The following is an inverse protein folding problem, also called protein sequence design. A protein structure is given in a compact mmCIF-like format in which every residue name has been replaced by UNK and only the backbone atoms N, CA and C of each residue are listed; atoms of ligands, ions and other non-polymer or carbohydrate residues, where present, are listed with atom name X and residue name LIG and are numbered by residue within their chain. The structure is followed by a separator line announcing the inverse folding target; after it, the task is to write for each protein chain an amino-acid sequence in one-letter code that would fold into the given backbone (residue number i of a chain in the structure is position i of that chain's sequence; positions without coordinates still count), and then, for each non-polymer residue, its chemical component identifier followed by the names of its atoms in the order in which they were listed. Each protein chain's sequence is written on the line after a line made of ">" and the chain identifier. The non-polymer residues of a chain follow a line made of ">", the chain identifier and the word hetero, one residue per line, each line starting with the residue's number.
data_IF_022354113881
#
_entry.id   IF_022354113881
#
_cell.length_a   1.000
_cell.length_b   1.000
_cell.length_c   1.000
_cell.angle_alpha   90.00
_cell.angle_beta   90.00
_cell.angle_gamma   90.00
#
_symmetry.space_group_name_H-M   'P 1'
#
loop_
_entity.id
_entity.type
_entity.pdbx_description
1 polymer ?
#
# COMPACT_ATOMS: atom_id res chain seq x y z
N UNK A 1 -67.70 -7.98 -58.16
CA UNK A 1 -67.25 -6.24 -59.12
C UNK A 1 -65.94 -6.64 -58.41
N UNK A 2 -64.45 -7.12 -58.71
CA UNK A 2 -63.98 -7.37 -59.63
C UNK A 2 -62.75 -5.88 -58.95
N UNK A 3 -61.54 -6.43 -58.76
CA UNK A 3 -60.31 -6.35 -58.74
C UNK A 3 -59.84 -4.87 -57.81
N UNK A 4 -58.63 -4.45 -57.36
CA UNK A 4 -57.60 -5.38 -57.80
C UNK A 4 -56.27 -4.87 -56.47
N UNK A 5 -55.41 -6.32 -55.99
CA UNK A 5 -54.23 -6.56 -55.26
C UNK A 5 -52.96 -5.87 -55.91
N UNK A 6 -52.59 -4.59 -54.74
CA UNK A 6 -50.91 -4.12 -55.64
C UNK A 6 -49.94 -4.54 -54.53
N UNK A 7 -49.17 -5.65 -54.95
CA UNK A 7 -48.24 -5.79 -54.18
C UNK A 7 -47.17 -5.00 -53.47
N UNK A 8 -46.53 -5.39 -52.29
CA UNK A 8 -45.65 -4.50 -52.04
C UNK A 8 -44.33 -5.86 -51.08
N UNK A 9 -43.67 -6.47 -51.81
CA UNK A 9 -43.05 -7.72 -51.27
C UNK A 9 -41.29 -7.10 -50.53
N UNK A 10 -41.32 -7.37 -49.19
CA UNK A 10 -39.77 -7.42 -48.81
C UNK A 10 -39.59 -8.03 -47.42
N UNK A 11 -39.36 -9.21 -47.67
CA UNK A 11 -39.01 -10.10 -46.85
C UNK A 11 -37.41 -9.50 -45.81
N UNK A 12 -38.25 -9.31 -44.72
CA UNK A 12 -36.90 -9.11 -43.96
C UNK A 12 -36.68 -10.22 -43.00
N UNK A 13 -35.82 -11.19 -43.60
CA UNK A 13 -35.48 -12.29 -42.29
C UNK A 13 -34.47 -11.78 -41.19
N UNK A 14 -35.06 -11.68 -39.87
CA UNK A 14 -34.76 -11.43 -38.80
C UNK A 14 -33.59 -13.15 -38.37
N UNK A 15 -32.51 -12.74 -38.68
CA UNK A 15 -31.29 -13.85 -38.10
C UNK A 15 -30.97 -12.84 -37.46
N UNK A 16 -31.67 -13.59 -35.61
CA UNK A 16 -30.94 -13.03 -34.69
C UNK A 16 -29.49 -13.72 -34.64
N UNK A 17 -28.52 -13.53 -35.08
CA UNK A 17 -27.16 -13.67 -34.97
C UNK A 17 -26.99 -13.78 -33.32
N UNK A 18 -26.92 -15.14 -32.68
CA UNK A 18 -26.85 -14.82 -31.26
C UNK A 18 -24.93 -14.49 -30.66
N UNK A 19 -24.95 -13.29 -30.38
CA UNK A 19 -23.95 -13.22 -30.19
C UNK A 19 -23.25 -13.92 -29.06
N UNK A 20 -22.31 -14.50 -28.95
CA UNK A 20 -21.43 -15.44 -28.42
C UNK A 20 -20.59 -14.29 -27.54
N UNK A 21 -20.98 -13.82 -26.28
CA UNK A 21 -20.73 -13.10 -25.25
C UNK A 21 -19.83 -13.72 -24.66
N UNK A 22 -18.59 -13.72 -24.85
CA UNK A 22 -17.26 -14.52 -24.28
C UNK A 22 -16.98 -14.04 -22.61
N UNK A 23 -17.22 -14.76 -21.71
CA UNK A 23 -16.69 -14.15 -20.03
C UNK A 23 -15.48 -13.56 -20.38
N UNK A 24 -15.51 -12.20 -20.50
CA UNK A 24 -14.10 -11.81 -19.87
C UNK A 24 -14.12 -11.54 -18.39
N UNK A 25 -12.92 -12.99 -18.11
CA UNK A 25 -12.41 -13.02 -17.09
C UNK A 25 -11.67 -11.92 -16.54
N UNK A 26 -12.20 -11.11 -15.27
CA UNK A 26 -11.96 -9.93 -14.92
C UNK A 26 -10.39 -10.36 -13.87
N UNK A 27 -9.40 -10.21 -14.24
CA UNK A 27 -7.89 -10.46 -13.62
C UNK A 27 -8.31 -9.28 -12.27
N UNK A 28 -8.30 -10.24 -10.85
CA UNK A 28 -8.15 -8.97 -9.89
C UNK A 28 -6.76 -8.38 -9.61
N UNK A 29 -7.02 -7.41 -9.38
CA UNK A 29 -5.79 -6.45 -9.07
C UNK A 29 -4.95 -6.83 -7.74
N UNK A 30 -3.45 -7.32 -7.89
CA UNK A 30 -2.77 -7.94 -7.10
C UNK A 30 -2.75 -7.46 -5.77
N UNK A 31 -2.74 -7.80 -4.95
CA UNK A 31 -3.11 -7.34 -3.49
C UNK A 31 -1.56 -6.82 -2.77
N UNK A 32 -1.76 -5.92 -2.56
CA UNK A 32 -0.36 -4.61 -2.16
C UNK A 32 -0.13 -5.22 -0.95
N UNK A 33 1.11 -4.98 -0.35
CA UNK A 33 1.75 -5.71 0.90
C UNK A 33 1.59 -4.59 1.63
N UNK A 34 1.00 -5.06 3.11
CA UNK A 34 0.95 -4.61 4.04
C UNK A 34 2.24 -4.58 4.75
N UNK A 35 2.21 -4.11 6.01
CA UNK A 35 2.98 -3.83 7.18
C UNK A 35 2.73 -4.24 8.04
N UNK A 36 4.26 -4.91 9.10
CA UNK A 36 3.63 -5.39 10.42
C UNK A 36 4.22 -4.24 11.10
N UNK A 37 3.29 -4.19 12.14
CA UNK A 37 3.63 -3.23 13.33
C UNK A 37 3.83 -4.56 14.54
N UNK A 38 4.96 -4.96 14.82
CA UNK A 38 5.19 -5.73 16.00
C UNK A 38 4.00 -7.15 16.00
N UNK A 39 3.83 -7.32 15.16
CA UNK A 39 2.60 -8.23 14.80
C UNK A 39 1.44 -8.19 14.44
N UNK A 40 1.18 -6.44 14.61
CA UNK A 40 -0.24 -6.13 14.12
C UNK A 40 0.11 -5.97 12.68
N UNK A 41 -0.44 -6.52 11.62
CA UNK A 41 -0.55 -6.51 10.23
C UNK A 41 -1.75 -5.53 9.67
N UNK A 42 -1.38 -4.57 9.04
CA UNK A 42 -2.05 -3.61 8.41
C UNK A 42 -1.65 -2.06 7.55
N UNK A 43 -2.96 -1.80 6.61
CA UNK A 43 -2.20 -0.84 5.92
C UNK A 43 -2.06 0.00 6.05
N UNK A 44 -1.13 1.31 5.53
CA UNK A 44 -1.39 2.91 5.99
C UNK A 44 -1.40 3.24 7.55
N UNK A 45 -0.80 2.49 8.51
CA UNK A 45 -1.29 3.08 9.75
C UNK A 45 -0.19 4.37 9.91
N UNK A 46 -0.74 4.83 11.37
CA UNK A 46 -0.39 6.60 11.58
C UNK A 46 0.84 6.42 12.42
N UNK A 47 1.51 5.19 12.55
CA UNK A 47 2.57 4.67 13.78
C UNK A 47 2.88 3.70 13.44
N UNK A 48 4.31 3.57 13.62
CA UNK A 48 4.96 1.87 13.32
C UNK A 48 6.41 2.28 14.40
N UNK A 49 6.51 1.16 15.17
CA UNK A 49 7.52 0.58 16.25
C UNK A 49 8.37 0.17 15.40
N UNK A 50 9.51 0.55 15.32
CA UNK A 50 10.92 0.13 14.42
C UNK A 50 11.27 -1.10 15.58
N UNK A 51 11.52 -1.07 16.51
CA UNK A 51 12.39 -1.67 17.63
C UNK A 51 11.02 -2.61 18.52
N UNK A 52 10.56 -3.41 18.20
CA UNK A 52 9.42 -4.31 19.01
C UNK A 52 9.85 -4.66 20.31
N UNK A 53 11.18 -5.04 20.75
CA UNK A 53 11.75 -5.50 21.47
C UNK A 53 11.21 -4.56 23.11
N UNK A 54 11.46 -2.69 22.88
CA UNK A 54 11.33 -1.83 23.51
C UNK A 54 10.89 -0.62 23.23
N UNK A 55 10.19 -0.57 22.24
CA UNK A 55 9.25 0.60 21.38
C UNK A 55 10.30 2.04 21.61
N UNK A 56 11.93 1.88 21.76
CA UNK A 56 12.32 2.80 22.19
C UNK A 56 12.47 3.93 20.54
N UNK A 57 12.27 2.94 19.36
CA UNK A 57 12.16 3.75 18.47
C UNK A 57 11.10 3.70 17.40
N UNK A 58 10.41 4.80 17.22
CA UNK A 58 9.58 4.56 16.19
C UNK A 58 9.44 5.77 14.95
N UNK A 59 8.18 5.37 14.56
CA UNK A 59 7.54 6.44 13.63
C UNK A 59 6.24 6.69 13.74
N UNK A 60 5.97 8.03 14.36
CA UNK A 60 4.65 8.77 14.44
C UNK A 60 4.21 9.66 13.57
N UNK A 61 2.48 9.99 13.68
CA UNK A 61 2.00 10.69 12.59
C UNK A 61 2.09 10.75 11.30
N UNK A 62 2.58 9.03 11.10
CA UNK A 62 2.86 9.16 9.42
C UNK A 62 1.72 8.91 8.45
N UNK A 63 1.94 10.13 7.37
CA UNK A 63 1.17 10.01 6.41
C UNK A 63 1.04 9.84 5.17
N UNK A 64 0.76 8.80 4.57
CA UNK A 64 0.98 8.23 3.39
C UNK A 64 0.75 8.94 1.98
N UNK A 65 1.34 9.30 1.15
CA UNK A 65 1.30 10.17 0.08
C UNK A 65 1.41 8.69 -1.57
N UNK A 66 1.78 7.48 -0.86
CA UNK A 66 2.00 6.32 -1.74
C UNK A 66 2.21 5.40 -1.51
N UNK A 67 1.42 4.07 -1.82
CA UNK A 67 1.26 2.71 -1.09
C UNK A 67 1.14 1.95 -3.10
N UNK A 68 2.13 1.38 -2.89
CA UNK A 68 2.52 0.49 -4.57
C UNK A 68 2.47 -1.05 -3.73
N UNK A 69 3.28 -1.98 -5.24
CA UNK A 69 3.69 -3.09 -4.89
C UNK A 69 5.06 -3.56 -4.32
N UNK A 70 5.65 -2.69 -4.84
CA UNK A 70 7.11 -2.59 -4.30
C UNK A 70 7.59 -1.27 -3.71
N UNK A 71 6.72 -0.46 -3.39
CA UNK A 71 7.61 0.71 -2.33
C UNK A 71 6.24 1.27 -1.48
N UNK A 72 5.96 1.54 -0.85
CA UNK A 72 5.13 2.92 0.06
C UNK A 72 5.83 3.89 0.73
N UNK A 73 5.66 5.54 0.40
CA UNK A 73 6.27 6.84 1.23
C UNK A 73 5.17 7.46 1.64
N UNK A 74 5.53 8.09 2.63
CA UNK A 74 4.88 8.81 3.45
C UNK A 74 5.80 9.97 4.48
N UNK A 75 5.82 11.07 4.62
CA UNK A 75 5.80 12.16 5.81
C UNK A 75 5.04 11.38 7.29
N UNK A 76 6.42 12.04 8.23
CA UNK A 76 6.03 11.96 9.66
C UNK A 76 7.23 12.20 10.56
N UNK A 77 7.02 11.76 12.06
CA UNK A 77 7.95 12.06 12.87
C UNK A 77 8.60 10.78 13.21
N UNK A 78 10.15 10.66 13.38
CA UNK A 78 10.65 9.57 13.96
C UNK A 78 10.73 9.80 15.28
N UNK A 79 11.01 9.36 16.14
CA UNK A 79 10.70 8.98 17.24
C UNK A 79 11.82 8.25 17.96
N UNK A 80 12.89 8.84 18.77
CA UNK A 80 13.80 7.88 19.35
C UNK A 80 14.15 7.83 20.93
N UNK A 81 14.59 7.38 21.86
CA UNK A 81 15.19 7.22 23.04
C UNK A 81 16.58 7.39 22.90
N UNK A 82 16.40 8.69 23.80
CA UNK A 82 18.55 8.62 24.02
C UNK A 82 18.88 7.68 25.09
N UNK A 83 17.91 7.20 25.82
CA UNK A 83 18.74 5.84 26.76
C UNK A 83 19.70 6.29 27.59
N UNK A 84 19.79 7.83 27.77
CA UNK A 84 20.58 8.62 28.43
C UNK A 84 20.22 8.76 30.30
N UNK A 85 20.78 8.37 31.16
CA UNK A 85 21.77 7.60 31.69
C UNK A 85 21.36 6.12 31.28
N UNK A 86 19.95 5.62 31.58
CA UNK A 86 19.17 4.35 31.01
C UNK A 86 17.87 4.80 30.37
N UNK A 87 17.54 3.22 29.61
CA UNK A 87 16.22 3.83 29.01
C UNK A 87 14.71 4.12 29.69
N UNK A 88 14.93 4.17 30.93
CA UNK A 88 14.07 4.58 31.63
C UNK A 88 13.53 6.05 31.84
N UNK A 89 14.97 6.53 32.23
CA UNK A 89 15.35 8.24 32.38
C UNK A 89 15.26 8.67 31.14
N UNK A 90 15.86 8.38 29.99
CA UNK A 90 16.05 8.86 28.98
C UNK A 90 15.07 9.96 27.90
N UNK A 91 15.16 10.86 27.24
CA UNK A 91 14.54 11.44 26.78
C UNK A 91 14.44 11.24 25.24
N UNK A 92 12.88 11.19 24.78
CA UNK A 92 12.12 11.28 22.78
C UNK A 92 12.76 12.15 22.54
N UNK A 93 13.58 12.29 21.07
CA UNK A 93 14.56 12.93 20.80
C UNK A 93 13.18 12.66 19.10
N UNK A 94 12.25 14.21 18.53
CA UNK A 94 11.85 13.97 18.00
C UNK A 94 11.92 14.60 16.23
N UNK A 95 12.44 14.05 15.35
CA UNK A 95 12.84 14.65 13.96
C UNK A 95 11.64 14.45 12.76
N UNK A 96 11.49 15.38 12.28
CA UNK A 96 10.57 15.09 10.52
C UNK A 96 11.66 14.28 9.93
N UNK A 97 10.58 13.39 9.03
CA UNK A 97 11.24 12.25 8.71
C UNK A 97 10.09 12.04 7.13
N UNK A 98 11.22 11.45 6.38
CA UNK A 98 10.43 11.14 5.01
C UNK A 98 10.99 9.24 5.32
N UNK A 99 9.62 9.08 4.69
CA UNK A 99 9.69 7.31 5.09
C UNK A 99 9.42 6.25 3.45
N UNK A 100 10.53 5.63 3.29
CA UNK A 100 10.10 4.71 2.45
C UNK A 100 10.14 3.55 2.72
N UNK A 101 8.63 2.44 2.26
CA UNK A 101 9.04 0.93 2.86
C UNK A 101 9.05 0.04 1.45
N UNK A 102 10.07 -0.77 1.49
CA UNK A 102 10.19 -1.51 0.39
C UNK A 102 10.52 -3.03 0.51
N UNK A 103 11.09 -3.76 -0.29
CA UNK A 103 11.26 -5.09 -0.03
C UNK A 103 10.18 -6.01 0.21
N UNK A 104 9.33 -5.93 -0.67
CA UNK A 104 7.68 -7.06 0.16
C UNK A 104 8.46 -8.35 0.02
N UNK A 105 7.97 -8.96 1.20
CA UNK A 105 7.89 -10.86 1.13
C UNK A 105 6.55 -10.71 1.39
N UNK A 106 6.12 -12.45 1.02
CA UNK A 106 5.36 -13.25 1.19
C UNK A 106 5.83 -13.72 3.08
N UNK A 107 5.21 -13.75 3.54
CA UNK A 107 5.35 -14.52 5.19
C UNK A 107 4.07 -14.89 5.57
N UNK A 108 3.76 -16.01 5.66
CA UNK A 108 2.59 -16.78 6.20
C UNK A 108 1.46 -16.54 5.22
N UNK A 109 1.50 -16.50 4.32
CA UNK A 109 0.59 -16.02 3.10
C UNK A 109 0.42 -14.72 3.32
N UNK A 110 0.85 -13.62 3.81
CA UNK A 110 0.61 -12.11 3.73
C UNK A 110 2.07 -11.51 3.17
N UNK A 111 1.59 -10.60 1.90
CA UNK A 111 2.18 -9.74 1.89
C UNK A 111 2.53 -8.60 2.64
N UNK A 112 3.97 -8.54 3.14
CA UNK A 112 4.17 -7.46 3.70
C UNK A 112 5.91 -6.62 3.44
N UNK A 113 5.72 -5.18 3.41
CA UNK A 113 7.01 -5.18 3.60
C UNK A 113 7.93 -4.96 4.63
N UNK A 114 9.27 -4.83 4.39
CA UNK A 114 10.21 -6.14 5.33
C UNK A 114 11.34 -4.97 5.33
N UNK A 115 11.79 -3.26 4.73
CA UNK A 115 12.80 -2.57 5.29
C UNK A 115 11.76 -1.43 5.24
N UNK A 116 12.03 -0.49 6.50
CA UNK A 116 11.62 1.34 6.13
C UNK A 116 13.13 1.65 6.30
N UNK A 117 13.07 2.92 5.45
CA UNK A 117 13.95 3.75 5.13
C UNK A 117 13.43 5.04 5.66
N UNK A 118 14.57 5.56 6.22
CA UNK A 118 13.82 7.25 6.96
C UNK A 118 14.58 8.21 6.87
N UNK A 119 14.84 8.98 5.81
CA UNK A 119 15.44 10.12 5.72
C UNK A 119 15.24 11.41 6.52
N UNK A 120 15.83 12.07 7.16
CA UNK A 120 15.84 13.69 7.88
C UNK A 120 16.53 14.33 6.78
N UNK A 121 15.09 15.31 6.78
CA UNK A 121 15.38 17.07 6.21
C UNK A 121 16.00 17.63 6.94
N UNK A 122 16.99 18.05 6.70
CA UNK A 122 18.25 19.33 7.15
C UNK A 122 19.39 18.97 8.28
N UNK A 123 19.26 17.49 8.37
CA UNK A 123 20.47 16.92 8.80
C UNK A 123 21.46 16.42 7.97
N UNK A 124 22.69 16.64 8.23
CA UNK A 124 23.94 16.35 6.98
C UNK A 124 24.61 15.15 6.91
N UNK A 125 25.06 15.08 8.70
CA UNK A 125 25.45 13.67 9.36
C UNK A 125 23.95 12.81 9.27
N UNK A 126 24.17 11.41 9.10
CA UNK A 126 22.87 10.27 9.49
C UNK A 126 22.11 10.84 8.95
N UNK A 127 21.92 11.28 7.15
CA UNK A 127 20.51 11.72 6.67
C UNK A 127 19.68 10.54 6.63
N UNK A 128 20.23 9.45 6.70
CA UNK A 128 19.52 8.69 6.55
C UNK A 128 19.87 6.99 7.34
N UNK A 129 18.46 6.36 7.70
CA UNK A 129 18.48 5.18 8.74
C UNK A 129 17.58 3.95 7.81
N UNK A 130 17.75 3.05 8.07
CA UNK A 130 17.51 1.79 7.06
C UNK A 130 17.42 0.86 8.53
N UNK A 131 16.10 0.18 8.53
CA UNK A 131 15.39 -0.45 9.40
C UNK A 131 14.51 -1.96 8.75
N UNK A 132 15.22 -2.89 9.63
CA UNK A 132 14.28 -4.47 8.98
C UNK A 132 12.79 -4.32 9.94
N UNK A 133 11.98 -4.69 9.56
CA UNK A 133 10.50 -4.51 9.98
C UNK A 133 10.60 -6.22 10.36
N UNK A 134 9.96 -6.86 11.13
CA UNK A 134 9.70 -8.08 11.55
C UNK A 134 8.38 -8.47 11.24
#
# INVERSE_FOLDING_TARGET
>A
MVFRMLTVSSAIAIMCVGSLALPVAASAAPALPKVSNCGEISAKPTGLVLSCADANTALEMLKWTAWGQSTARATGTFSENDCSPTCVEGMYHRYKATVTLSAPKTINGKKVFTKARVVFPGITDQSNRTFTLN
#
